data_IF_874305149037
#
_entry.id   IF_874305149037
#
_cell.length_a   1.000
_cell.length_b   1.000
_cell.length_c   1.000
_cell.angle_alpha   90.00
_cell.angle_beta   90.00
_cell.angle_gamma   90.00
#
_symmetry.space_group_name_H-M   'P 1'
#
loop_
_entity.id
_entity.type
_entity.pdbx_description
1 polymer ?
#
# COMPACT_ATOMS: atom_id res chain seq x y z
N UNK A 1 -20.81 23.11 -4.92
CA UNK A 1 -19.86 24.22 -4.03
C UNK A 1 -19.01 24.32 -5.27
N UNK A 2 -18.37 25.81 -5.74
CA UNK A 2 -17.50 26.04 -6.74
C UNK A 2 -16.15 25.93 -6.51
N UNK A 3 -15.69 26.01 -5.38
CA UNK A 3 -14.78 26.09 -4.65
C UNK A 3 -14.69 25.45 -3.03
N UNK A 4 -13.17 25.18 -2.97
CA UNK A 4 -12.57 24.43 -1.59
C UNK A 4 -12.79 25.22 -0.37
N UNK A 5 -12.90 27.27 -0.71
CA UNK A 5 -12.99 27.35 0.37
C UNK A 5 -14.73 27.50 0.75
N UNK A 6 -15.19 27.44 -0.48
CA UNK A 6 -17.08 27.33 -0.36
C UNK A 6 -17.23 26.10 0.43
N UNK A 7 -16.55 24.91 0.11
CA UNK A 7 -16.90 23.68 0.97
C UNK A 7 -16.40 23.71 2.36
N UNK A 8 -15.51 23.89 3.16
CA UNK A 8 -14.21 24.26 3.94
C UNK A 8 -14.90 24.76 4.90
N UNK A 9 -15.19 26.21 4.59
CA UNK A 9 -16.13 27.23 5.58
C UNK A 9 -17.32 27.32 5.35
N UNK A 10 -18.07 26.63 4.83
CA UNK A 10 -19.65 26.32 4.44
C UNK A 10 -19.98 26.34 5.86
N UNK A 11 -21.08 27.78 6.48
CA UNK A 11 -21.93 27.89 7.78
C UNK A 11 -22.10 26.40 8.27
N UNK A 12 -22.82 25.75 7.17
CA UNK A 12 -23.78 24.67 7.20
C UNK A 12 -23.12 23.29 7.55
N UNK A 13 -21.50 23.65 7.29
CA UNK A 13 -20.75 22.45 7.62
C UNK A 13 -20.14 22.58 9.33
N UNK A 14 -20.67 21.63 9.83
CA UNK A 14 -19.77 22.17 11.60
C UNK A 14 -18.39 21.17 11.13
N UNK A 15 -17.41 21.50 12.11
CA UNK A 15 -15.98 21.24 11.93
C UNK A 15 -15.57 19.88 12.41
N UNK A 16 -16.91 19.30 13.13
CA UNK A 16 -16.45 18.14 13.70
C UNK A 16 -17.06 16.81 13.00
N UNK A 17 -17.74 17.39 11.86
CA UNK A 17 -18.47 16.56 10.72
C UNK A 17 -17.53 16.27 9.82
N UNK A 18 -16.99 17.87 9.39
CA UNK A 18 -16.18 17.55 8.43
C UNK A 18 -14.31 18.11 8.71
N UNK A 19 -14.01 16.92 10.24
CA UNK A 19 -12.74 16.64 10.38
C UNK A 19 -11.93 16.48 9.50
N UNK A 20 -10.34 16.58 10.45
CA UNK A 20 -9.14 16.22 9.32
C UNK A 20 -9.36 14.93 8.84
N UNK A 21 -10.12 13.59 9.18
CA UNK A 21 -10.52 12.57 8.31
C UNK A 21 -11.17 11.89 7.61
N UNK A 22 -12.28 13.06 7.91
CA UNK A 22 -12.77 13.19 6.63
C UNK A 22 -12.74 14.19 5.84
N UNK A 23 -11.45 14.90 5.68
CA UNK A 23 -11.16 15.59 4.95
C UNK A 23 -10.19 14.23 3.74
N UNK A 24 -9.15 13.95 4.72
CA UNK A 24 -8.47 12.88 4.25
C UNK A 24 -9.29 11.92 3.21
N UNK A 25 -10.06 10.93 3.30
CA UNK A 25 -10.72 10.53 2.91
C UNK A 25 -11.34 10.88 1.51
N UNK A 26 -12.03 12.51 1.29
CA UNK A 26 -12.40 13.23 0.51
C UNK A 26 -11.55 13.51 -1.11
N UNK A 27 -10.44 13.82 -0.18
CA UNK A 27 -9.50 14.06 -1.21
C UNK A 27 -8.30 12.78 -1.51
N UNK A 28 -8.26 11.51 -0.88
CA UNK A 28 -7.70 10.30 -1.20
C UNK A 28 -8.51 9.60 -1.98
N UNK A 29 -9.85 9.76 -1.96
CA UNK A 29 -10.80 9.20 -3.25
C UNK A 29 -10.73 10.23 -3.72
N UNK A 30 -10.52 11.32 -4.55
CA UNK A 30 -10.68 12.26 -5.35
C UNK A 30 -12.08 12.66 -5.61
N UNK A 31 -12.55 12.81 -4.52
CA UNK A 31 -13.97 13.06 -4.36
C UNK A 31 -14.29 14.77 -4.19
N UNK A 32 -13.05 15.53 -4.18
CA UNK A 32 -12.98 16.53 -4.35
C UNK A 32 -12.14 17.27 -5.31
N UNK A 33 -11.84 16.48 -6.30
CA UNK A 33 -10.79 16.81 -7.67
C UNK A 33 -11.56 17.99 -8.20
N UNK A 34 -12.57 18.41 -8.55
CA UNK A 34 -13.51 19.38 -9.19
C UNK A 34 -13.58 21.01 -8.54
N UNK A 35 -13.16 20.50 -7.23
CA UNK A 35 -12.52 21.73 -6.07
C UNK A 35 -10.76 22.53 -6.33
N UNK A 36 -9.93 21.85 -6.70
CA UNK A 36 -9.02 21.90 -6.71
C UNK A 36 -8.56 22.37 -8.36
N UNK A 37 -8.36 23.69 -7.99
CA UNK A 37 -7.94 25.14 -8.89
C UNK A 37 -6.25 24.65 -9.06
N UNK A 38 -5.75 25.83 -9.88
CA UNK A 38 -4.53 25.88 -10.53
C UNK A 38 -3.83 26.41 -9.41
N UNK A 39 -4.12 26.77 -8.34
CA UNK A 39 -3.26 27.04 -7.34
C UNK A 39 -2.48 25.83 -6.89
N UNK A 40 -3.23 24.64 -7.05
CA UNK A 40 -2.71 23.75 -6.07
C UNK A 40 -1.75 22.65 -7.51
N UNK A 41 -0.28 22.19 -7.09
CA UNK A 41 0.48 21.68 -8.40
C UNK A 41 0.21 20.28 -8.44
N UNK A 42 -0.98 20.13 -7.46
CA UNK A 42 -1.08 18.42 -7.48
C UNK A 42 -1.94 17.81 -6.67
N UNK A 43 -2.33 16.71 -6.21
CA UNK A 43 -3.51 15.85 -5.50
C UNK A 43 -2.69 16.04 -4.20
N UNK A 44 -1.32 15.57 -3.90
CA UNK A 44 -0.47 15.24 -2.62
C UNK A 44 -0.59 16.73 -1.85
N UNK A 45 -0.31 17.93 -2.75
CA UNK A 45 -0.31 19.14 -2.58
C UNK A 45 -1.75 19.55 -2.34
N UNK A 46 -3.04 19.45 -2.33
CA UNK A 46 -3.70 19.92 -2.16
C UNK A 46 -4.66 18.63 -1.08
N UNK A 47 -4.27 17.78 -0.97
CA UNK A 47 -4.48 16.73 0.21
C UNK A 47 -3.70 17.75 1.80
N UNK A 48 -2.29 17.91 1.49
CA UNK A 48 -1.49 18.57 2.77
C UNK A 48 -1.98 19.99 3.32
N UNK A 49 -2.43 20.70 2.36
CA UNK A 49 -3.16 21.81 2.30
C UNK A 49 -4.50 21.92 3.05
N UNK A 50 -5.11 20.94 2.80
CA UNK A 50 -6.66 20.67 2.85
C UNK A 50 -7.22 19.94 3.85
N UNK A 51 -6.32 18.79 4.20
CA UNK A 51 -6.52 17.30 4.75
C UNK A 51 -5.51 17.15 5.90
N UNK A 52 -4.57 17.36 5.82
CA UNK A 52 -3.11 17.10 7.00
C UNK A 52 -3.07 17.99 8.05
N UNK A 53 -2.99 19.73 7.00
CA UNK A 53 -3.25 20.63 8.26
C UNK A 53 -4.19 21.50 7.62
N UNK A 54 -5.65 20.68 8.45
CA UNK A 54 -7.02 21.32 8.07
C UNK A 54 -7.06 23.17 8.39
N UNK A 55 -7.57 24.06 7.30
CA UNK A 55 -7.32 25.22 7.63
C UNK A 55 -8.69 25.90 8.42
N UNK A 56 -8.82 26.84 9.83
CA UNK A 56 -9.71 27.22 10.34
C UNK A 56 -10.21 28.21 9.42
N UNK A 57 -9.45 29.34 8.92
CA UNK A 57 -9.69 30.27 8.23
C UNK A 57 -9.15 30.57 7.04
N UNK A 58 -9.55 31.18 6.20
CA UNK A 58 -9.27 30.90 4.33
C UNK A 58 -8.18 31.88 4.30
N UNK A 59 -7.47 32.92 5.73
CA UNK A 59 -6.40 32.57 5.67
C UNK A 59 -5.32 31.89 5.72
N UNK A 60 -5.97 30.93 6.17
CA UNK A 60 -4.55 29.63 6.82
C UNK A 60 -4.42 28.61 5.67
N UNK A 61 -5.91 28.76 4.67
CA UNK A 61 -5.82 28.03 3.64
C UNK A 61 -4.14 28.57 3.08
N UNK A 62 -4.76 30.16 2.28
CA UNK A 62 -3.56 30.36 1.62
C UNK A 62 -1.74 30.29 1.87
N UNK A 63 -1.78 30.32 3.71
CA UNK A 63 -0.84 29.74 3.82
C UNK A 63 -0.01 28.44 3.65
N UNK A 64 -1.30 27.67 3.88
CA UNK A 64 -0.88 26.43 3.60
C UNK A 64 -0.55 25.85 2.07
N UNK A 65 -1.13 26.47 1.22
CA UNK A 65 -0.98 26.58 -0.31
C UNK A 65 0.30 26.50 -0.55
N UNK A 66 0.82 27.30 -0.33
CA UNK A 66 2.40 28.22 -0.53
C UNK A 66 3.31 27.21 0.12
N UNK A 67 2.99 26.59 1.70
CA UNK A 67 4.05 25.80 2.26
C UNK A 67 4.24 24.39 1.56
N UNK A 68 2.68 24.16 1.28
CA UNK A 68 2.68 22.53 0.83
C UNK A 68 3.10 22.81 -1.22
N UNK A 69 3.14 23.91 -1.16
CA UNK A 69 3.63 23.53 -2.79
C UNK A 69 4.57 22.50 -3.35
N UNK A 70 5.60 22.81 -3.10
CA UNK A 70 7.00 21.75 -3.31
C UNK A 70 6.25 20.54 -2.88
N UNK A 71 5.16 19.73 -2.83
CA UNK A 71 4.54 18.41 -2.34
C UNK A 71 4.49 18.30 -3.96
N UNK A 72 3.72 18.17 -5.09
CA UNK A 72 3.28 18.33 -6.11
C UNK A 72 2.43 16.95 -5.81
N UNK A 73 2.37 15.85 -6.79
CA UNK A 73 1.21 14.93 -6.80
C UNK A 73 2.13 13.25 -5.82
N UNK A 74 0.96 12.54 -5.42
CA UNK A 74 1.30 11.77 -5.00
C UNK A 74 2.04 10.67 -5.84
N UNK A 75 3.29 9.59 -5.92
CA UNK A 75 3.49 8.74 -6.54
C UNK A 75 2.95 7.54 -6.75
N UNK A 76 2.79 7.08 -7.25
CA UNK A 76 2.29 5.65 -7.74
C UNK A 76 2.06 4.76 -6.70
N UNK A 77 2.82 4.04 -6.18
CA UNK A 77 2.76 3.82 -5.08
C UNK A 77 2.05 4.55 -4.10
N UNK A 78 1.53 5.13 -3.56
CA UNK A 78 1.56 6.27 -2.64
C UNK A 78 -0.68 6.05 -3.07
N UNK A 79 -0.56 5.88 -4.66
CA UNK A 79 -2.10 5.89 -5.15
C UNK A 79 -2.59 4.48 -4.69
N UNK A 80 -1.77 3.83 -5.15
CA UNK A 80 -2.20 2.18 -4.84
C UNK A 80 -2.15 2.13 -3.48
N UNK A 81 -1.71 2.60 -2.48
CA UNK A 81 -1.50 2.18 -1.01
C UNK A 81 -2.65 3.22 -0.27
N UNK A 82 -3.01 4.42 -1.00
CA UNK A 82 -4.85 5.27 -0.60
C UNK A 82 -6.08 4.78 -1.25
N UNK A 83 -5.38 3.46 -2.29
CA UNK A 83 -6.81 2.88 -3.15
C UNK A 83 -6.94 1.66 -2.21
N UNK A 84 -5.85 0.61 -2.11
CA UNK A 84 -5.98 0.19 -1.09
C UNK A 84 -6.92 0.22 0.59
N UNK A 85 -6.23 1.52 1.04
CA UNK A 85 -6.67 1.50 2.41
C UNK A 85 -8.06 1.93 2.42
N UNK A 86 -8.88 2.74 1.44
CA UNK A 86 -10.09 3.42 1.23
C UNK A 86 -10.99 2.25 0.72
N UNK A 87 -10.63 1.26 0.01
CA UNK A 87 -11.41 0.36 -0.51
C UNK A 87 -11.32 -1.19 0.09
N UNK A 88 -10.15 -1.33 0.76
CA UNK A 88 -10.22 -2.44 1.43
C UNK A 88 -9.34 -3.76 0.21
N UNK A 89 -9.75 -3.18 -1.20
CA UNK A 89 -8.57 -3.97 -2.07
C UNK A 89 -7.82 -3.56 -2.62
N UNK A 90 -6.96 -4.84 -2.79
CA UNK A 90 -5.40 -4.52 -3.30
C UNK A 90 -5.66 -4.24 -4.74
N UNK A 91 -4.89 -3.45 -5.68
CA UNK A 91 -5.10 -3.18 -6.82
C UNK A 91 -4.25 -3.73 -7.71
N UNK A 92 -4.36 -5.42 -7.34
CA UNK A 92 -3.10 -6.55 -7.66
C UNK A 92 -2.82 -6.05 -9.51
N UNK A 93 -4.05 -6.22 -10.42
CA UNK A 93 -3.63 -5.73 -11.65
C UNK A 93 -3.04 -4.81 -12.08
N UNK A 94 -3.01 -4.04 -11.34
CA UNK A 94 -1.96 -2.59 -11.89
C UNK A 94 -0.32 -2.81 -11.11
N UNK A 95 -0.07 -3.89 -10.32
CA UNK A 95 1.00 -4.29 -9.77
C UNK A 95 1.77 -5.54 -11.16
N UNK A 96 0.94 -6.80 -11.29
CA UNK A 96 0.61 -7.79 -11.60
C UNK A 96 -0.22 -7.79 -13.23
N UNK A 97 -0.36 -7.37 -14.32
CA UNK A 97 -0.89 -7.74 -15.38
C UNK A 97 -1.12 -8.69 -15.37
N UNK A 98 -2.17 -9.25 -16.16
CA UNK A 98 -2.45 -10.67 -16.73
C UNK A 98 -1.23 -11.06 -17.09
N UNK A 99 -1.01 -10.83 -18.62
CA UNK A 99 0.03 -11.44 -19.32
C UNK A 99 1.22 -11.88 -18.20
N UNK A 100 1.98 -11.28 -17.41
CA UNK A 100 2.98 -11.38 -16.61
C UNK A 100 2.76 -12.76 -15.84
N UNK A 101 1.33 -12.51 -15.13
CA UNK A 101 0.94 -13.81 -14.85
C UNK A 101 0.74 -15.49 -15.36
N UNK A 102 -0.08 -15.14 -16.48
CA UNK A 102 0.03 -16.42 -17.68
C UNK A 102 1.51 -16.62 -18.02
N UNK A 103 2.06 -16.31 -18.16
CA UNK A 103 3.71 -16.18 -18.32
C UNK A 103 4.18 -16.90 -17.29
N UNK A 104 4.34 -16.60 -15.87
CA UNK A 104 4.43 -17.18 -14.99
C UNK A 104 3.93 -18.38 -14.51
N UNK A 105 2.51 -18.44 -14.98
CA UNK A 105 1.79 -20.09 -14.57
C UNK A 105 2.35 -20.61 -15.41
N UNK A 106 2.45 -20.30 -16.98
CA UNK A 106 3.79 -21.30 -18.06
C UNK A 106 5.08 -22.05 -17.86
N UNK A 107 5.56 -20.82 -16.24
CA UNK A 107 6.91 -21.45 -15.92
C UNK A 107 7.37 -22.29 -14.77
N UNK A 108 5.69 -22.71 -14.17
CA UNK A 108 5.55 -23.46 -13.09
C UNK A 108 5.69 -22.49 -12.29
N UNK A 109 5.52 -21.27 -12.27
CA UNK A 109 5.65 -19.97 -11.20
C UNK A 109 3.75 -19.72 -10.78
N UNK A 110 2.95 -20.32 -10.13
CA UNK A 110 1.44 -20.19 -10.09
C UNK A 110 1.59 -19.18 -8.61
N UNK A 111 0.39 -18.65 -8.60
CA UNK A 111 0.03 -17.39 -7.30
C UNK A 111 0.45 -18.35 -5.64
N UNK A 112 0.33 -17.85 -4.90
CA UNK A 112 0.99 -18.63 -3.79
C UNK A 112 -0.51 -19.46 -3.10
N UNK A 113 -1.58 -18.69 -3.71
CA UNK A 113 -3.00 -19.54 -3.44
C UNK A 113 -3.08 -20.95 -4.24
N UNK A 114 -2.37 -21.01 -4.62
CA UNK A 114 -1.82 -22.49 -5.72
C UNK A 114 -0.89 -23.16 -6.00
N UNK A 115 -0.46 -23.08 -4.26
CA UNK A 115 1.36 -23.64 -3.73
C UNK A 115 1.22 -25.07 -4.71
N UNK A 116 2.22 -25.85 -5.28
CA UNK A 116 2.35 -26.78 -5.09
C UNK A 116 3.73 -27.54 -4.48
N UNK A 117 3.29 -28.43 -3.72
CA UNK A 117 4.62 -29.32 -3.18
C UNK A 117 5.23 -29.35 -3.74
N UNK A 118 4.97 -29.94 -5.21
CA UNK A 118 6.37 -30.40 -5.52
C UNK A 118 7.09 -29.82 -6.37
N UNK A 119 6.91 -28.53 -6.84
CA UNK A 119 7.30 -27.10 -7.57
C UNK A 119 7.94 -26.60 -6.74
N UNK A 120 7.00 -25.62 -5.32
CA UNK A 120 7.58 -25.06 -4.43
C UNK A 120 7.78 -23.38 -4.54
N UNK A 121 7.85 -23.52 -5.90
CA UNK A 121 7.89 -21.93 -6.38
C UNK A 121 6.48 -20.90 -6.70
N UNK A 122 6.50 -20.17 -6.26
CA UNK A 122 5.21 -19.37 -6.53
C UNK A 122 5.84 -17.77 -6.27
N UNK A 123 4.17 -17.17 -6.74
CA UNK A 123 4.86 -15.91 -6.60
C UNK A 123 3.56 -15.21 -5.56
N UNK A 124 4.14 -13.82 -5.09
CA UNK A 124 3.11 -13.08 -4.03
C UNK A 124 3.50 -11.86 -3.61
N UNK A 125 2.80 -11.16 -3.12
CA UNK A 125 3.11 -9.53 -3.04
C UNK A 125 3.12 -9.60 -1.50
N UNK A 126 4.23 -9.02 -0.75
CA UNK A 126 3.96 -8.76 0.85
C UNK A 126 3.22 -7.14 0.98
N UNK A 127 2.80 -7.43 1.93
CA UNK A 127 1.87 -6.63 2.39
C UNK A 127 2.12 -5.61 3.94
N UNK A 128 2.77 -6.61 4.52
CA UNK A 128 3.11 -6.43 5.86
C UNK A 128 4.53 -7.32 6.23
N UNK A 129 4.69 -6.77 7.05
CA UNK A 129 6.00 -7.48 7.73
C UNK A 129 6.43 -7.03 9.44
N UNK A 130 6.45 -8.50 9.99
CA UNK A 130 6.22 -8.32 11.60
C UNK A 130 7.17 -8.88 11.75
N UNK A 131 8.15 -8.60 12.88
CA UNK A 131 9.60 -9.05 13.31
C UNK A 131 9.23 -9.50 14.77
N UNK A 132 9.30 -10.81 15.34
CA UNK A 132 8.64 -12.01 16.26
C UNK A 132 10.02 -12.27 16.75
N UNK A 133 9.95 -12.61 17.94
CA UNK A 133 10.75 -13.66 18.90
C UNK A 133 10.58 -14.89 18.87
N UNK A 134 11.29 -16.17 19.01
CA UNK A 134 10.97 -17.01 19.82
C UNK A 134 11.29 -17.03 21.09
N UNK A 135 10.37 -18.44 22.17
CA UNK A 135 10.84 -18.26 23.55
C UNK A 135 12.52 -18.20 24.38
N UNK A 136 13.87 -18.95 23.17
CA UNK A 136 15.21 -18.45 22.71
C UNK A 136 15.55 -17.11 22.54
N UNK A 137 14.41 -16.27 22.28
CA UNK A 137 15.08 -14.63 22.17
C UNK A 137 15.44 -14.79 20.45
N UNK A 138 15.20 -15.70 19.61
CA UNK A 138 15.45 -15.56 18.02
C UNK A 138 14.67 -14.97 17.46
N UNK A 139 15.37 -14.60 16.51
CA UNK A 139 14.21 -13.03 15.58
C UNK A 139 13.88 -14.02 14.04
N UNK A 140 12.77 -13.95 13.36
CA UNK A 140 12.10 -14.57 12.72
C UNK A 140 11.08 -13.46 12.50
N UNK A 141 10.89 -13.34 10.79
CA UNK A 141 9.85 -12.23 10.46
C UNK A 141 8.85 -13.15 10.16
N UNK A 142 7.57 -12.56 9.83
CA UNK A 142 6.38 -12.79 9.44
C UNK A 142 5.81 -12.23 8.45
N UNK A 143 5.83 -12.35 7.42
CA UNK A 143 5.49 -11.48 5.75
C UNK A 143 4.04 -11.39 5.43
N UNK A 144 3.09 -10.79 5.75
CA UNK A 144 2.00 -11.20 5.29
C UNK A 144 1.77 -10.16 3.64
N UNK A 145 0.99 -11.62 2.96
CA UNK A 145 1.07 -11.72 1.41
C UNK A 145 -0.14 -11.63 0.81
N UNK A 146 -0.36 -11.05 -0.24
CA UNK A 146 -1.66 -11.69 -1.39
C UNK A 146 -1.16 -12.08 -2.32
N UNK A 147 -2.30 -12.25 -3.43
CA UNK A 147 -2.05 -12.75 -4.56
C UNK A 147 -2.92 -12.13 -5.68
N UNK A 148 -3.44 -12.95 -7.04
CA UNK A 148 -4.39 -11.88 -7.49
C UNK A 148 -5.68 -12.70 -7.81
N UNK A 149 -5.72 -14.01 -6.58
CA UNK A 149 -6.94 -14.41 -5.66
C UNK A 149 -7.52 -13.84 -4.95
N UNK A 150 -6.86 -13.09 -4.10
CA UNK A 150 -6.87 -11.58 -3.02
C UNK A 150 -6.67 -12.76 -2.16
N UNK A 151 -5.68 -14.35 -2.04
CA UNK A 151 -5.66 -14.45 -0.88
C UNK A 151 -4.44 -14.18 -0.15
N UNK A 152 -5.25 -14.40 0.83
CA UNK A 152 -3.96 -13.68 2.11
C UNK A 152 -3.24 -15.17 3.13
N UNK A 153 -1.79 -14.68 3.34
CA UNK A 153 -0.83 -15.86 3.59
C UNK A 153 0.28 -14.75 4.22
N UNK A 154 0.87 -16.04 5.17
CA UNK A 154 1.46 -15.30 5.85
C UNK A 154 2.74 -16.50 5.83
N UNK A 155 3.85 -15.72 5.00
CA UNK A 155 5.36 -16.41 5.17
C UNK A 155 6.17 -16.25 6.57
N UNK A 156 6.62 -17.32 6.96
CA UNK A 156 7.23 -17.39 8.10
C UNK A 156 8.99 -17.61 7.62
N UNK A 157 9.62 -16.27 8.08
CA UNK A 157 11.49 -16.44 7.43
C UNK A 157 11.94 -16.63 8.69
N UNK A 158 12.76 -17.64 8.43
CA UNK A 158 13.73 -17.94 9.44
C UNK A 158 15.34 -17.58 9.14
N UNK A 159 16.23 -17.34 10.20
CA UNK A 159 17.75 -17.28 10.05
C UNK A 159 17.78 -15.76 9.23
N UNK A 160 16.86 -14.72 9.73
CA UNK A 160 17.15 -13.19 9.25
C UNK A 160 18.37 -12.93 9.58
N UNK A 161 19.00 -11.83 8.21
CA UNK A 161 19.97 -11.38 8.65
C UNK A 161 20.48 -9.92 8.26
N UNK A 162 21.29 -8.44 9.25
CA UNK A 162 20.79 -7.72 9.28
C UNK A 162 20.53 -6.37 7.82
N UNK A 163 21.26 -7.57 6.65
CA UNK A 163 21.13 -6.88 5.50
C UNK A 163 19.73 -7.34 4.33
N UNK A 164 19.22 -8.26 5.02
CA UNK A 164 17.83 -8.69 4.68
C UNK A 164 16.59 -7.47 4.51
N UNK A 165 16.11 -7.50 3.17
CA UNK A 165 15.04 -5.93 3.15
C UNK A 165 13.85 -6.81 2.21
N UNK A 166 12.65 -6.54 2.77
CA UNK A 166 11.86 -6.47 1.46
C UNK A 166 10.85 -5.39 1.51
N UNK A 167 10.62 -5.29 0.10
CA UNK A 167 9.55 -4.37 -0.37
C UNK A 167 8.60 -4.31 -0.53
N UNK A 168 7.65 -3.76 0.08
CA UNK A 168 6.45 -3.93 0.27
C UNK A 168 5.54 -3.54 -1.02
N UNK A 169 4.45 -3.81 -1.63
CA UNK A 169 3.37 -3.75 -2.61
C UNK A 169 4.44 -4.03 -4.17
N UNK A 170 5.21 -5.07 -3.98
CA UNK A 170 6.23 -5.59 -5.32
C UNK A 170 6.23 -7.26 -5.24
N UNK A 171 5.83 -7.71 -6.66
CA UNK A 171 5.81 -8.92 -6.57
C UNK A 171 7.47 -9.94 -6.11
N UNK A 172 7.32 -10.68 -5.51
CA UNK A 172 8.37 -11.44 -5.26
C UNK A 172 8.14 -12.81 -5.82
N UNK A 173 8.93 -13.76 -6.38
CA UNK A 173 8.66 -15.23 -6.60
C UNK A 173 9.99 -15.58 -5.50
N UNK A 174 9.46 -16.88 -4.85
CA UNK A 174 10.39 -17.73 -4.12
C UNK A 174 9.67 -19.01 -3.88
N UNK A 175 10.79 -20.13 -3.85
CA UNK A 175 10.30 -21.29 -3.11
C UNK A 175 10.37 -21.05 -1.73
N UNK A 176 9.23 -21.79 -1.47
CA UNK A 176 8.85 -21.70 -0.23
C UNK A 176 8.64 -23.68 0.51
N UNK A 177 8.69 -23.42 1.43
CA UNK A 177 8.16 -24.86 2.49
C UNK A 177 6.51 -24.55 2.84
N UNK A 178 5.91 -25.44 2.52
CA UNK A 178 4.49 -25.80 3.40
C UNK A 178 4.28 -26.22 4.28
N UNK A 179 3.76 -26.47 5.06
CA UNK A 179 3.30 -27.46 6.40
C UNK A 179 2.13 -27.14 7.05
N UNK A 180 0.87 -28.07 7.37
CA UNK A 180 0.06 -27.95 7.38
C UNK A 180 -0.48 -27.36 8.82
N UNK A 181 0.29 -27.26 9.89
CA UNK A 181 0.53 -26.30 11.01
C UNK A 181 0.79 -25.57 11.35
N UNK A 182 2.20 -24.90 10.22
CA UNK A 182 2.61 -23.38 10.06
C UNK A 182 2.34 -22.92 9.30
N UNK A 183 1.98 -23.17 8.15
CA UNK A 183 1.34 -22.21 6.65
C UNK A 183 2.95 -22.30 5.79
N UNK A 184 3.28 -21.75 5.31
CA UNK A 184 4.61 -21.19 4.71
C UNK A 184 5.63 -20.77 5.29
N UNK A 185 6.91 -21.11 4.84
CA UNK A 185 7.72 -20.91 5.69
C UNK A 185 9.93 -20.87 4.56
N UNK A 186 10.30 -20.13 4.56
CA UNK A 186 11.68 -19.73 4.23
C UNK A 186 13.04 -19.61 5.56
N UNK A 187 14.41 -20.40 4.87
CA UNK A 187 15.31 -19.95 5.78
C UNK A 187 15.94 -19.33 6.05
N UNK A 188 15.91 -18.47 4.62
CA UNK A 188 16.71 -17.22 3.79
C UNK A 188 15.85 -16.37 3.03
N UNK A 189 15.84 -15.17 3.23
CA UNK A 189 15.08 -14.58 2.12
C UNK A 189 15.74 -14.07 0.73
N UNK A 190 17.32 -14.16 1.49
CA UNK A 190 18.08 -13.59 0.50
C UNK A 190 18.69 -14.72 -0.66
N UNK A 191 18.24 -16.04 0.03
CA UNK A 191 18.54 -17.00 -1.35
C UNK A 191 16.99 -17.22 -1.54
N UNK A 192 16.19 -16.95 -1.52
CA UNK A 192 15.22 -17.65 -1.67
C UNK A 192 13.86 -16.89 -2.84
N UNK A 193 13.93 -15.54 -1.77
CA UNK A 193 13.14 -14.57 -2.60
C UNK A 193 14.01 -13.72 -4.25
N UNK A 194 12.94 -13.53 -4.70
CA UNK A 194 13.39 -13.09 -6.01
C UNK A 194 12.37 -11.63 -6.60
N UNK A 195 12.61 -10.39 -6.37
CA UNK A 195 11.61 -9.41 -6.74
C UNK A 195 11.43 -9.16 -8.30
N UNK A 196 10.10 -9.45 -8.86
CA UNK A 196 10.08 -8.84 -10.36
C UNK A 196 10.57 -7.49 -10.69
N UNK A 197 11.28 -7.27 -11.39
CA UNK A 197 11.50 -6.10 -11.66
C UNK A 197 10.48 -5.36 -12.64
#
# INVERSE_FOLDING_TARGET
FNSIEEFIFNENITYSKLNKKALDVLVRSKALDELMDDRFTGLKHFWSAVAVDRPRKEKNLLENIDVYAPEGDFSEEEKLEHFASLTGIFPIHEIMPQEIQDNLMTRGCPPISEYDPDLKLVWFIPREVKVKKTKNGKEYWIISTTDSNSFDANIRCWGIRDDDRISLNKVYIANLEHNDKWGFSTRSIKRTFRRLS
#
